data_IF_879236944447
#
_entry.id   IF_879236944447
#
_cell.length_a   1.000
_cell.length_b   1.000
_cell.length_c   1.000
_cell.angle_alpha   90.00
_cell.angle_beta   90.00
_cell.angle_gamma   90.00
#
_symmetry.space_group_name_H-M   'P 1'
#
loop_
_entity.id
_entity.type
_entity.pdbx_description
1 polymer ?
#
# COMPACT_ATOMS: atom_id res chain seq x y z
N UNK A 1 -14.14 -4.50 6.61
CA UNK A 1 -13.26 -5.22 6.12
C UNK A 1 -13.74 -6.26 5.28
N UNK A 2 -12.84 -6.42 4.27
CA UNK A 2 -13.10 -7.33 3.34
C UNK A 2 -13.45 -8.38 3.40
N UNK A 3 -13.92 -9.49 2.94
CA UNK A 3 -13.63 -10.60 3.11
C UNK A 3 -12.60 -11.70 2.85
N UNK A 4 -11.57 -12.66 3.05
CA UNK A 4 -10.72 -13.26 2.47
C UNK A 4 -10.37 -13.71 1.17
N UNK A 5 -11.62 -14.43 0.94
CA UNK A 5 -12.15 -14.88 -0.35
C UNK A 5 -12.61 -14.00 -1.54
N UNK A 6 -13.08 -13.07 -1.22
CA UNK A 6 -13.26 -11.69 -2.17
C UNK A 6 -12.42 -11.60 -3.43
N UNK A 7 -12.62 -11.45 -4.05
CA UNK A 7 -11.74 -11.07 -5.69
C UNK A 7 -12.18 -10.12 -6.07
N UNK A 8 -11.08 -8.87 -6.56
CA UNK A 8 -11.62 -7.61 -7.20
C UNK A 8 -10.83 -7.61 -8.71
N UNK A 9 -11.27 -7.44 -9.47
CA UNK A 9 -10.75 -7.01 -10.97
C UNK A 9 -11.15 -5.25 -11.41
N UNK A 10 -10.23 -4.86 -12.09
CA UNK A 10 -9.98 -4.21 -13.14
C UNK A 10 -11.13 -3.49 -13.37
N UNK A 11 -11.83 -2.20 -13.31
CA UNK A 11 -12.75 -1.86 -14.12
C UNK A 11 -11.91 -1.28 -15.68
N UNK A 12 -12.27 -0.61 -16.54
CA UNK A 12 -11.89 0.04 -17.64
C UNK A 12 -11.13 1.44 -17.14
N UNK A 13 -11.73 2.07 -16.31
CA UNK A 13 -11.36 2.74 -15.79
C UNK A 13 -10.04 3.16 -14.81
N UNK A 14 -9.44 2.24 -14.26
CA UNK A 14 -8.51 1.07 -13.17
C UNK A 14 -7.59 0.78 -14.78
N UNK A 15 -7.84 0.43 -15.80
CA UNK A 15 -6.86 0.55 -17.03
C UNK A 15 -6.09 1.66 -17.44
N UNK A 16 -6.86 2.51 -17.86
CA UNK A 16 -6.98 3.52 -18.57
C UNK A 16 -6.21 4.84 -17.71
N UNK A 17 -6.05 4.63 -16.21
CA UNK A 17 -5.44 5.16 -14.83
C UNK A 17 -3.82 4.39 -14.88
N UNK A 18 -4.21 3.51 -15.39
CA UNK A 18 -2.47 3.04 -15.44
C UNK A 18 -1.89 3.62 -16.29
N UNK A 19 -2.30 3.71 -17.92
CA UNK A 19 -1.84 3.96 -19.12
C UNK A 19 -1.79 5.48 -18.94
N UNK A 20 -2.57 6.45 -18.36
CA UNK A 20 -2.52 8.04 -18.36
C UNK A 20 -2.63 8.53 -17.26
N UNK A 21 -2.30 7.86 -15.97
CA UNK A 21 -2.03 8.23 -14.73
C UNK A 21 -3.02 9.75 -14.09
N UNK A 22 -4.14 9.46 -15.02
CA UNK A 22 -4.78 10.97 -14.11
C UNK A 22 -5.06 11.55 -13.11
N UNK A 23 -5.87 10.25 -12.03
CA UNK A 23 -5.74 10.26 -10.77
C UNK A 23 -4.40 10.18 -10.12
N UNK A 24 -4.61 11.28 -9.24
CA UNK A 24 -3.40 11.20 -8.18
C UNK A 24 -3.42 10.71 -6.90
N UNK A 25 -3.29 9.31 -7.50
CA UNK A 25 -3.22 7.59 -6.77
C UNK A 25 -2.11 8.02 -6.04
N UNK A 26 -1.79 7.53 -4.54
CA UNK A 26 -0.47 7.48 -3.87
C UNK A 26 0.14 6.11 -4.33
N UNK A 27 1.32 5.96 -3.95
CA UNK A 27 2.40 5.04 -4.20
C UNK A 27 1.75 3.67 -3.70
N UNK A 28 0.89 3.43 -2.82
CA UNK A 28 0.27 1.92 -2.18
C UNK A 28 -1.06 1.93 -3.18
N UNK A 29 -1.72 2.97 -3.65
CA UNK A 29 -2.76 2.48 -4.32
C UNK A 29 -2.65 2.18 -6.01
N UNK A 30 -1.64 2.63 -6.29
CA UNK A 30 -0.68 2.14 -7.64
C UNK A 30 -0.73 0.91 -7.62
N UNK A 31 -0.03 0.52 -6.17
CA UNK A 31 1.06 -1.04 -6.16
C UNK A 31 -0.07 -1.90 -5.80
N UNK A 32 -1.71 -1.62 -5.46
CA UNK A 32 -2.59 -2.46 -5.22
C UNK A 32 -3.23 -2.58 -6.51
N UNK A 33 -3.53 -1.25 -7.16
CA UNK A 33 -4.15 -1.09 -8.59
C UNK A 33 -3.61 -2.51 -9.54
N UNK A 34 -2.26 -2.06 -9.89
CA UNK A 34 -1.50 -3.00 -10.68
C UNK A 34 -1.43 -5.05 -10.23
N UNK A 35 -1.86 -4.86 -8.74
CA UNK A 35 -1.62 -6.44 -8.87
C UNK A 35 -3.09 -6.52 -8.42
N UNK A 36 -4.31 -6.01 -9.10
CA UNK A 36 -5.38 -6.64 -9.33
C UNK A 36 -5.54 -7.39 -10.41
N UNK A 37 -5.91 -8.76 -10.65
CA UNK A 37 -5.63 -9.45 -12.17
C UNK A 37 -7.10 -9.67 -12.57
N UNK A 38 -8.40 -9.87 -11.34
CA UNK A 38 -9.56 -10.09 -11.71
C UNK A 38 -9.38 -12.13 -11.26
N UNK A 39 -8.70 -12.24 -10.90
CA UNK A 39 -8.43 -14.01 -10.64
C UNK A 39 -7.83 -14.28 -8.73
N UNK A 40 -6.77 -13.27 -8.74
CA UNK A 40 -6.41 -12.99 -7.26
C UNK A 40 -7.72 -12.86 -6.16
N UNK A 41 -7.55 -13.44 -5.10
CA UNK A 41 -8.44 -13.31 -4.22
C UNK A 41 -7.75 -12.02 -3.08
N UNK A 42 -8.12 -11.18 -2.31
CA UNK A 42 -7.65 -10.02 -1.34
C UNK A 42 -6.68 -10.30 -0.04
N UNK A 43 -6.64 -11.64 -0.12
CA UNK A 43 -5.46 -12.47 0.71
C UNK A 43 -4.26 -12.93 -0.04
N UNK A 44 -4.41 -13.43 -1.84
CA UNK A 44 -3.76 -13.47 -2.66
C UNK A 44 -2.75 -12.12 -3.10
N UNK A 45 -3.62 -11.19 -3.19
CA UNK A 45 -2.73 -9.79 -3.48
C UNK A 45 -2.44 -9.40 -2.17
N UNK A 46 -2.78 -9.33 -1.16
CA UNK A 46 -2.10 -8.69 0.35
C UNK A 46 -0.73 -9.37 0.33
N UNK A 47 -0.92 -11.11 -0.12
CA UNK A 47 0.28 -11.51 0.03
C UNK A 47 1.41 -11.08 -0.91
N UNK A 48 1.56 -11.03 -2.25
CA UNK A 48 1.64 -10.55 -3.41
C UNK A 48 2.28 -9.15 -3.09
N UNK A 49 2.15 -8.64 -2.09
CA UNK A 49 2.40 -7.24 -1.55
C UNK A 49 2.74 -6.75 0.12
N UNK A 50 3.92 -7.76 0.44
CA UNK A 50 4.79 -7.78 1.81
C UNK A 50 4.67 -6.44 2.78
N UNK A 51 5.33 -4.89 1.66
CA UNK A 51 5.68 -4.29 2.20
C UNK A 51 4.69 -3.05 2.20
N UNK A 52 4.00 -3.27 1.96
CA UNK A 52 2.46 -2.65 2.44
C UNK A 52 2.02 -3.00 3.84
N UNK A 53 2.31 -2.24 4.95
CA UNK A 53 0.91 -2.79 6.07
C UNK A 53 -0.30 -3.18 5.77
N UNK A 54 -0.91 -4.02 6.80
CA UNK A 54 -2.59 -4.41 6.23
C UNK A 54 -3.70 -3.19 6.58
N UNK A 55 -3.03 -2.19 7.05
CA UNK A 55 -3.89 -0.92 7.13
C UNK A 55 -3.79 -0.05 6.14
N UNK A 56 -2.47 -0.01 5.86
CA UNK A 56 -1.90 0.49 4.19
C UNK A 56 -3.18 0.02 2.99
N UNK A 57 -2.39 -1.31 2.95
CA UNK A 57 -3.69 -2.24 1.87
C UNK A 57 -4.87 -2.23 2.11
N UNK A 58 -5.68 -2.10 2.84
CA UNK A 58 -6.86 -2.08 3.17
C UNK A 58 -7.41 -0.35 2.74
N UNK A 59 -6.82 0.80 3.15
CA UNK A 59 -7.08 2.12 3.37
C UNK A 59 -7.27 1.98 1.72
N UNK A 60 -5.76 1.57 0.73
CA UNK A 60 -5.39 1.74 -0.39
C UNK A 60 -6.69 0.89 -1.22
N UNK A 61 -7.11 -0.04 -1.12
CA UNK A 61 -8.22 -1.13 -1.90
C UNK A 61 -9.59 -0.30 -1.47
N UNK A 62 -9.50 0.18 -0.65
CA UNK A 62 -10.84 0.95 -0.37
C UNK A 62 -11.08 2.11 -1.38
N UNK A 63 -9.85 3.12 -1.05
CA UNK A 63 -10.35 4.29 -2.09
C UNK A 63 -10.04 3.65 -3.52
N UNK A 64 -9.55 2.44 -4.37
CA UNK A 64 -9.80 2.36 -5.41
C UNK A 64 -10.86 1.94 -5.44
N UNK A 65 -11.52 1.04 -4.74
CA UNK A 65 -12.81 1.24 -4.92
C UNK A 65 -14.14 2.05 -4.77
N UNK A 66 -13.90 2.87 -4.24
CA UNK A 66 -14.48 4.32 -3.88
C UNK A 66 -14.27 5.07 -5.02
N UNK A 67 -13.22 4.78 -5.53
CA UNK A 67 -12.99 5.65 -6.90
C UNK A 67 -13.23 5.12 -8.32
N UNK A 68 -14.14 3.63 -8.20
CA UNK A 68 -14.56 2.64 -9.46
C UNK A 68 -13.50 2.22 -10.02
N UNK A 69 -12.25 2.55 -9.58
CA UNK A 69 -10.94 1.43 -10.29
C UNK A 69 -11.22 0.13 -10.30
N UNK A 70 -11.92 -0.43 -9.34
CA UNK A 70 -11.65 -2.02 -9.24
C UNK A 70 -12.96 -1.99 -8.64
N UNK A 71 -13.47 -3.49 -8.78
CA UNK A 71 -14.94 -3.78 -8.76
C UNK A 71 -14.23 -5.23 -7.83
N UNK A 72 -15.75 -5.55 -6.87
CA UNK A 72 -16.00 -6.95 -6.16
C UNK A 72 -16.49 -7.79 -7.43
N UNK A 73 -16.06 -8.91 -7.26
CA UNK A 73 -16.54 -10.27 -7.91
C UNK A 73 -16.94 -11.14 -7.16
N UNK A 74 -18.61 -11.26 -7.70
CA UNK A 74 -19.00 -12.06 -6.98
C UNK A 74 -19.24 -13.32 -7.01
N UNK A 75 -19.40 -13.50 -8.53
CA UNK A 75 -19.15 -14.94 -9.03
C UNK A 75 -17.51 -15.06 -10.00
N UNK A 76 -16.43 -15.90 -9.58
CA UNK A 76 -15.38 -15.75 -10.08
C UNK A 76 -16.05 -16.90 -11.66
N UNK A 77 -15.50 -16.11 -12.60
CA UNK A 77 -15.49 -17.04 -13.65
C UNK A 77 -14.49 -17.96 -14.25
N UNK A 78 -14.47 -19.43 -13.98
CA UNK A 78 -14.03 -20.93 -14.06
C UNK A 78 -13.10 -20.57 -15.47
N UNK A 79 -11.80 -20.50 -15.57
CA UNK A 79 -10.59 -20.44 -16.83
C UNK A 79 -10.58 -18.90 -17.32
N UNK A 80 -11.54 -17.87 -16.08
CA UNK A 80 -10.68 -16.44 -16.46
C UNK A 80 -9.31 -16.47 -16.30
N UNK A 81 -8.30 -15.93 -17.71
CA UNK A 81 -6.93 -15.58 -17.41
C UNK A 81 -6.77 -14.72 -16.40
N UNK A 82 -5.48 -14.71 -15.81
CA UNK A 82 -5.16 -13.21 -14.95
C UNK A 82 -4.68 -12.79 -15.91
N UNK A 83 -5.34 -10.77 -15.74
CA UNK A 83 -5.58 -9.83 -16.74
C UNK A 83 -4.00 -9.76 -16.74
N UNK A 84 -2.76 -9.36 -17.58
CA UNK A 84 -1.80 -9.48 -17.70
C UNK A 84 -1.43 -7.99 -18.44
N UNK A 85 -0.49 -7.47 -17.94
CA UNK A 85 -0.21 -5.91 -18.35
C UNK A 85 1.54 -5.98 -18.85
N UNK A 86 1.65 -4.80 -19.84
CA UNK A 86 3.01 -4.67 -20.22
C UNK A 86 4.10 -4.32 -19.13
N UNK A 87 5.18 -5.06 -18.82
CA UNK A 87 6.54 -4.58 -17.54
C UNK A 87 6.69 -2.89 -18.34
N UNK A 88 6.94 -2.42 -19.24
CA UNK A 88 7.25 -1.09 -19.24
C UNK A 88 5.86 -0.27 -18.83
N UNK A 89 4.99 -0.80 -18.75
CA UNK A 89 3.64 0.36 -18.52
C UNK A 89 3.57 0.38 -16.93
N UNK A 90 3.64 -1.07 -16.42
CA UNK A 90 3.98 -1.37 -15.14
C UNK A 90 4.97 -0.53 -14.31
N UNK A 91 6.19 -0.33 -14.71
CA UNK A 91 7.31 0.55 -14.47
C UNK A 91 7.03 1.72 -14.62
N UNK A 92 6.79 2.49 -15.54
CA UNK A 92 6.24 3.90 -16.11
C UNK A 92 5.17 4.13 -14.59
N UNK A 93 4.04 3.28 -15.08
CA UNK A 93 3.30 3.61 -13.67
C UNK A 93 3.63 3.83 -12.04
N UNK A 94 5.00 2.73 -11.92
CA UNK A 94 4.99 2.63 -10.15
C UNK A 94 6.13 3.76 -10.03
N UNK A 95 6.35 4.61 -10.91
CA UNK A 95 7.49 5.79 -11.16
C UNK A 95 6.55 7.20 -10.33
N UNK A 96 7.04 7.75 -9.78
CA UNK A 96 6.52 8.82 -8.95
C UNK A 96 6.90 9.85 -9.66
N UNK A 97 6.14 10.62 -10.13
CA UNK A 97 6.10 12.20 -10.81
C UNK A 97 6.13 13.02 -9.68
N UNK A 98 6.44 14.08 -9.85
CA UNK A 98 6.21 15.78 -9.37
C UNK A 98 5.75 16.17 -8.61
N UNK A 99 4.04 15.30 -9.49
CA UNK A 99 2.41 15.89 -9.29
C UNK A 99 2.00 14.82 -8.59
N UNK A 100 2.72 13.80 -7.70
CA UNK A 100 1.98 12.39 -7.64
C UNK A 100 1.93 13.21 -5.60
N UNK A 101 0.93 12.45 -4.86
CA UNK A 101 0.49 13.10 -3.73
C UNK A 101 1.96 11.95 -2.21
N UNK A 102 2.70 12.75 -2.38
CA UNK A 102 3.75 12.05 -0.97
C UNK A 102 3.34 11.17 -0.24
N UNK A 103 3.23 10.36 0.63
CA UNK A 103 2.23 9.27 1.25
C UNK A 103 3.69 9.74 2.38
N UNK A 104 3.61 10.86 3.57
CA UNK A 104 4.70 10.68 4.77
C UNK A 104 4.28 9.51 5.37
N UNK A 105 4.98 8.78 5.61
CA UNK A 105 4.83 7.57 7.00
C UNK A 105 5.16 8.47 8.09
N UNK A 106 4.51 8.48 8.73
CA UNK A 106 4.36 8.78 10.43
C UNK A 106 5.22 7.65 10.90
N UNK A 107 6.35 7.23 11.24
CA UNK A 107 6.67 6.42 11.54
C UNK A 107 6.47 6.51 13.40
N UNK A 108 5.58 6.32 13.61
CA UNK A 108 4.99 5.60 15.30
C UNK A 108 6.51 5.37 15.89
N UNK A 109 7.06 5.75 16.59
CA UNK A 109 8.61 4.76 16.89
C UNK A 109 8.54 4.12 18.26
N UNK A 110 7.17 3.51 18.49
CA UNK A 110 6.94 2.82 19.69
C UNK A 110 6.20 1.21 18.85
N UNK A 111 6.06 0.97 17.69
CA UNK A 111 5.68 -0.06 16.83
C UNK A 111 7.17 -0.98 16.91
N UNK A 112 7.98 0.30 16.48
CA UNK A 112 9.63 -1.10 15.68
C UNK A 112 10.47 -1.45 17.03
N UNK A 113 10.57 -1.32 18.08
CA UNK A 113 11.15 -2.00 19.53
C UNK A 113 10.67 -3.28 19.99
N UNK A 114 9.52 -3.46 19.28
CA UNK A 114 8.89 -4.74 19.36
C UNK A 114 9.35 -6.22 19.42
N UNK A 115 10.53 -6.60 18.54
CA UNK A 115 11.22 -7.41 17.90
C UNK A 115 11.94 -8.11 18.47
N UNK A 116 12.87 -7.64 19.69
CA UNK A 116 13.88 -8.77 20.36
C UNK A 116 13.57 -9.13 21.50
N UNK A 117 13.05 -9.66 21.80
CA UNK A 117 13.08 -10.15 23.36
C UNK A 117 12.38 -9.87 24.11
N UNK A 118 12.09 -11.29 25.35
CA UNK A 118 11.39 -10.82 26.82
C UNK A 118 11.72 -10.02 27.48
N UNK A 119 11.19 -9.11 28.63
CA UNK A 119 11.80 -8.72 29.71
C UNK A 119 10.54 -8.59 30.58
N UNK A 120 10.21 -9.24 31.06
CA UNK A 120 9.26 -9.12 32.70
C UNK A 120 9.60 -7.65 33.48
N UNK A 121 8.42 -6.85 33.78
CA UNK A 121 8.08 -6.39 34.75
C UNK A 121 8.55 -5.05 34.80
N UNK A 122 7.75 -4.10 35.25
CA UNK A 122 7.91 -3.17 35.99
C UNK A 122 5.84 -3.04 36.63
N UNK A 123 5.68 -3.79 37.46
CA UNK A 123 4.99 -3.18 39.15
C UNK A 123 4.75 -2.30 39.18
N UNK A 124 3.59 -1.60 39.20
CA UNK A 124 2.94 -1.05 40.09
C UNK A 124 1.38 -1.46 40.52
N UNK A 125 1.57 -2.01 41.87
CA UNK A 125 -0.02 -1.94 42.72
C UNK A 125 0.72 -1.34 44.06
N UNK A 126 -0.13 -0.74 44.87
CA UNK A 126 -1.51 -1.42 44.78
C UNK A 126 -2.36 -0.28 45.59
N UNK A 127 -3.81 -0.82 45.03
CA UNK A 127 -4.48 -0.55 46.54
C UNK A 127 -5.93 -1.40 46.11
N UNK A 128 -6.31 -1.89 47.97
CA UNK A 128 -7.09 -2.79 48.52
C UNK A 128 -8.76 -2.79 48.27
N UNK A 129 -9.65 -3.81 48.22
CA UNK A 129 -10.76 -3.99 48.91
C UNK A 129 -11.63 -5.69 48.39
N UNK A 130 -11.64 -5.91 49.73
CA UNK A 130 -13.36 -7.11 49.50
C UNK A 130 -13.17 -8.34 48.79
N UNK A 131 -12.60 -9.26 49.94
CA UNK A 131 -13.12 -9.97 50.87
C UNK A 131 -13.98 -11.11 49.93
N UNK A 132 -13.92 -12.40 50.67
CA UNK A 132 -14.61 -13.46 50.73
C UNK A 132 -14.79 -14.44 49.68
N UNK A 133 -14.58 -16.02 49.30
CA UNK A 133 -15.13 -16.86 50.66
C UNK A 133 -14.40 -18.16 50.25
N UNK A 134 -13.81 -18.78 51.18
CA UNK A 134 -13.67 -20.40 51.57
C UNK A 134 -14.83 -21.19 50.96
N UNK A 135 -14.46 -22.70 50.46
CA UNK A 135 -13.43 -23.68 50.36
C UNK A 135 -13.70 -25.20 49.85
N UNK A 136 -13.14 -25.98 49.25
CA UNK A 136 -13.14 -27.58 49.77
C UNK A 136 -12.60 -28.33 48.86
N UNK A 137 -11.14 -29.04 48.75
CA UNK A 137 -10.96 -30.12 48.66
C UNK A 137 -11.58 -31.40 49.01
N UNK A 138 -11.44 -32.40 48.79
CA UNK A 138 -10.17 -33.72 48.72
C UNK A 138 -10.56 -34.07 47.31
N UNK A 139 -9.18 -34.85 46.97
CA UNK A 139 -8.75 -36.43 46.78
C UNK A 139 -8.90 -36.90 45.28
N UNK A 140 -8.25 -37.46 44.54
CA UNK A 140 -6.91 -38.30 44.93
C UNK A 140 -6.39 -39.20 43.75
N UNK A 141 -5.31 -39.12 43.45
CA UNK A 141 -4.53 -39.98 42.91
C UNK A 141 -4.57 -40.48 41.46
N UNK A 142 -3.56 -40.04 40.77
CA UNK A 142 -2.95 -41.27 39.92
C UNK A 142 -1.54 -41.21 38.66
N UNK A 143 -1.16 -41.18 39.43
CA UNK A 143 0.56 -40.99 38.80
C UNK A 143 1.06 -42.60 38.18
N UNK A 144 1.42 -42.95 36.72
CA UNK A 144 3.32 -43.61 37.22
C UNK A 144 3.90 -43.04 36.18
N UNK A 145 5.24 -42.20 36.76
CA UNK A 145 6.39 -42.99 35.89
C UNK A 145 6.46 -43.35 34.30
N UNK A 146 7.41 -42.55 33.60
CA UNK A 146 8.20 -43.21 32.81
C UNK A 146 10.21 -42.37 33.07
N UNK A 147 10.59 -43.59 33.29
CA UNK A 147 12.11 -43.37 34.07
C UNK A 147 12.75 -43.64 32.61
N UNK A 148 14.03 -43.22 31.82
CA UNK A 148 14.94 -43.64 31.39
C UNK A 148 15.54 -42.01 30.32
N UNK A 149 16.90 -41.74 30.89
CA UNK A 149 17.61 -41.09 30.25
C UNK A 149 18.99 -42.41 30.20
N UNK A 150 20.11 -42.37 29.49
CA UNK A 150 21.01 -41.65 29.57
C UNK A 150 21.54 -41.09 28.62
N UNK A 151 21.99 -40.18 28.98
CA UNK A 151 23.71 -39.76 28.29
C UNK A 151 24.01 -39.26 26.79
N UNK A 152 24.09 -37.92 25.99
CA UNK A 152 24.32 -38.15 24.82
C UNK A 152 25.37 -36.75 25.00
N UNK A 153 26.87 -36.88 24.75
CA UNK A 153 27.92 -36.35 25.29
C UNK A 153 27.65 -34.92 24.83
N UNK A 154 27.86 -33.67 25.51
CA UNK A 154 28.21 -32.70 25.13
C UNK A 154 29.55 -32.34 24.66
N UNK A 155 29.39 -31.72 23.39
CA UNK A 155 31.44 -31.01 22.73
C UNK A 155 30.73 -29.65 22.71
N UNK A 156 31.28 -29.13 23.47
CA UNK A 156 31.57 -27.13 22.86
C UNK A 156 32.94 -27.81 22.09
N UNK A 157 32.67 -27.72 20.91
CA UNK A 157 33.67 -27.43 19.76
C UNK A 157 34.39 -25.93 20.15
N UNK A 158 35.61 -25.54 20.58
CA UNK A 158 36.66 -24.92 21.46
C UNK A 158 37.10 -24.51 20.05
N UNK A 159 36.81 -23.61 18.79
CA UNK A 159 37.62 -23.35 17.81
C UNK A 159 38.78 -22.25 18.19
N UNK A 160 39.81 -22.03 18.83
CA UNK A 160 40.98 -21.41 18.71
C UNK A 160 40.55 -20.45 18.21
N UNK A 161 40.35 -19.00 18.74
CA UNK A 161 40.91 -17.25 18.99
C UNK A 161 41.91 -17.21 18.25
N UNK A 162 42.68 -17.57 17.39
CA UNK A 162 43.82 -16.82 16.74
C UNK A 162 43.53 -16.40 15.44
N UNK A 163 42.75 -16.97 14.56
CA UNK A 163 42.92 -16.42 13.43
C UNK A 163 41.53 -15.65 13.02
N UNK A 164 41.00 -14.80 13.73
CA UNK A 164 40.13 -13.73 14.18
C UNK A 164 40.76 -12.41 14.01
N UNK A 165 41.94 -11.91 15.11
CA UNK A 165 42.10 -11.00 15.07
C UNK A 165 42.92 -10.24 13.71
N UNK A 166 43.74 -11.20 12.77
CA UNK A 166 43.97 -10.55 11.70
C UNK A 166 42.79 -10.57 10.24
N UNK A 167 41.69 -11.40 10.68
CA UNK A 167 40.15 -10.93 9.63
C UNK A 167 39.79 -9.62 10.12
N UNK A 168 39.79 -9.21 11.36
CA UNK A 168 39.36 -7.94 12.30
C UNK A 168 40.42 -6.95 11.57
N UNK A 169 41.66 -6.82 11.54
CA UNK A 169 42.61 -5.98 11.41
C UNK A 169 42.47 -5.43 9.70
N UNK A 170 42.03 -6.71 9.06
CA UNK A 170 41.65 -6.71 7.80
C UNK A 170 40.72 -5.94 7.35
N UNK A 171 39.56 -6.13 7.70
CA UNK A 171 38.14 -5.51 7.79
C UNK A 171 38.50 -3.96 7.94
N UNK A 172 39.20 -3.33 9.20
CA UNK A 172 39.61 -1.96 9.60
C UNK A 172 40.34 -1.38 8.63
N UNK A 173 41.33 -2.06 7.86
CA UNK A 173 42.01 -1.58 6.64
C UNK A 173 41.35 -1.39 6.00
N UNK A 174 40.29 -2.06 5.29
CA UNK A 174 39.07 -1.93 3.94
C UNK A 174 38.57 -0.44 4.07
N UNK A 175 38.05 -0.47 5.46
CA UNK A 175 36.97 0.39 6.30
C UNK A 175 37.74 1.75 5.89
N UNK A 176 39.00 1.80 6.36
CA UNK A 176 40.04 2.90 6.26
C UNK A 176 40.24 3.75 5.07
N UNK A 177 40.30 2.60 4.06
CA UNK A 177 40.85 3.14 2.18
C UNK A 177 39.33 3.58 1.96
N UNK A 178 37.93 3.07 2.49
CA UNK A 178 36.73 3.38 1.48
C UNK A 178 36.12 4.83 2.28
N UNK A 179 36.76 5.11 3.24
CA UNK A 179 36.79 6.33 3.90
C UNK A 179 37.26 7.26 3.46
N UNK A 180 38.88 7.39 3.28
CA UNK A 180 39.46 7.73 2.37
C UNK A 180 39.51 8.01 0.83
N UNK A 181 38.78 6.83 0.25
CA UNK A 181 38.15 7.43 -1.58
C UNK A 181 36.73 8.11 -1.22
N UNK A 182 36.07 8.24 -0.46
CA UNK A 182 35.31 9.17 -0.43
C UNK A 182 35.06 11.01 -0.74
N UNK A 183 34.54 11.08 -1.67
CA UNK A 183 34.86 13.16 -1.63
C UNK A 183 33.74 13.53 -0.56
N UNK A 184 34.36 14.38 0.21
CA UNK A 184 33.61 14.69 0.75
C UNK A 184 32.64 16.08 0.17
N UNK A 185 31.70 15.44 -0.03
CA UNK A 185 30.40 15.95 -0.79
C UNK A 185 29.74 17.43 0.47
N UNK A 186 30.96 18.20 0.83
CA UNK A 186 30.35 19.34 1.42
C UNK A 186 28.88 19.97 0.97
N UNK A 187 28.18 19.82 1.73
CA UNK A 187 26.51 20.04 2.11
C UNK A 187 27.02 21.59 1.29
N UNK A 188 25.89 21.76 0.57
CA UNK A 188 25.25 23.03 -0.16
C UNK A 188 23.46 23.46 0.34
N UNK A 189 23.35 22.99 1.59
CA UNK A 189 21.82 23.52 1.66
C UNK A 189 22.00 24.62 3.09
N UNK A 190 22.22 25.64 1.59
CA UNK A 190 22.30 27.05 2.26
C UNK A 190 21.92 28.17 0.90
N UNK A 191 20.38 27.91 0.66
CA UNK A 191 20.10 29.12 -0.10
C UNK A 191 18.06 28.97 -0.42
N UNK A 192 17.57 28.72 0.18
CA UNK A 192 15.72 29.11 0.09
C UNK A 192 14.88 29.63 1.09
N UNK A 193 15.39 30.57 1.83
CA UNK A 193 14.51 31.32 2.76
C UNK A 193 14.40 32.74 2.00
N UNK A 194 13.28 33.07 1.59
CA UNK A 194 12.80 34.81 1.33
C UNK A 194 11.85 34.34 -0.24
N UNK A 195 10.64 34.41 0.36
CA UNK A 195 9.41 35.12 -0.17
C UNK A 195 8.35 34.38 0.80
N UNK A 196 8.16 35.47 1.61
CA UNK A 196 6.85 36.04 2.30
C UNK A 196 6.70 37.20 1.78
N UNK A 197 5.70 37.28 0.72
CA UNK A 197 4.67 38.44 0.46
C UNK A 197 3.63 38.36 0.84
N UNK A 198 2.71 39.21 1.16
CA UNK A 198 1.21 39.25 1.70
C UNK A 198 1.08 40.07 0.58
N UNK A 199 0.54 40.05 -0.51
CA UNK A 199 -0.27 40.93 -1.30
C UNK A 199 -1.36 41.25 -1.06
N UNK A 200 -2.21 42.35 -0.22
CA UNK A 200 -2.87 43.32 -0.13
C UNK A 200 -4.24 42.49 -0.79
N UNK A 201 -5.80 42.19 -0.49
CA UNK A 201 -6.60 42.52 -0.92
C UNK A 201 -7.14 44.01 -1.67
N UNK A 202 -7.26 43.56 -2.57
CA UNK A 202 -8.09 45.03 -3.66
C UNK A 202 -9.46 44.48 -3.93
N UNK A 203 -10.55 45.02 -3.33
CA UNK A 203 -11.85 44.83 -4.04
C UNK A 203 -11.46 45.72 -5.22
N UNK A 204 -13.16 45.60 -5.66
CA UNK A 204 -13.80 46.34 -6.61
C UNK A 204 -13.23 46.00 -8.46
N UNK A 205 -14.08 45.63 -9.41
CA UNK A 205 -14.25 45.72 -10.61
C UNK A 205 -15.64 45.53 -11.04
N UNK A 206 -17.15 46.27 -10.88
CA UNK A 206 -18.28 46.26 -11.79
C UNK A 206 -17.45 46.29 -13.04
N UNK A 207 -18.35 45.51 -14.03
CA UNK A 207 -18.78 45.13 -15.34
C UNK A 207 -17.80 45.70 -16.74
N UNK A 208 -17.72 45.01 -17.61
CA UNK A 208 -17.53 45.08 -18.49
C UNK A 208 -17.60 43.93 -19.87
N UNK A 209 -18.95 43.73 -20.74
CA UNK A 209 -18.94 43.31 -21.64
C UNK A 209 -17.54 43.05 -23.10
N UNK A 210 -16.94 41.76 -23.04
CA UNK A 210 -16.30 41.48 -24.24
C UNK A 210 -16.19 40.32 -24.89
N UNK A 211 -16.92 40.08 -25.85
CA UNK A 211 -17.17 38.98 -26.59
C UNK A 211 -16.02 38.39 -26.53
N UNK A 212 -15.38 36.88 -26.12
CA UNK A 212 -14.53 35.71 -26.99
C UNK A 212 -15.03 34.95 -27.29
N UNK A 213 -14.56 34.66 -28.84
CA UNK A 213 -15.22 33.57 -29.91
C UNK A 213 -14.37 32.57 -29.22
N UNK A 214 -15.00 31.30 -29.40
CA UNK A 214 -14.02 29.92 -29.82
C UNK A 214 -13.62 29.28 -28.43
N UNK A 215 -14.87 28.75 -27.64
CA UNK A 215 -14.85 27.64 -26.76
C UNK A 215 -15.04 26.14 -27.51
N UNK A 216 -14.67 25.53 -28.24
CA UNK A 216 -14.63 24.12 -28.77
C UNK A 216 -15.26 23.15 -27.70
N UNK A 217 -16.95 23.54 -27.32
CA UNK A 217 -17.40 22.63 -26.52
C UNK A 217 -16.69 21.19 -27.32
N UNK A 218 -16.83 20.35 -26.18
CA UNK A 218 -15.90 18.96 -26.11
C UNK A 218 -17.26 18.08 -26.41
N UNK A 219 -18.40 18.21 -27.75
CA UNK A 219 -19.49 17.81 -27.74
C UNK A 219 -19.23 16.31 -27.28
N UNK A 220 -20.11 16.02 -26.07
CA UNK A 220 -20.18 14.89 -25.78
C UNK A 220 -20.15 13.79 -26.52
N UNK A 221 -19.45 12.61 -26.84
CA UNK A 221 -19.51 11.66 -27.42
C UNK A 221 -20.81 10.80 -27.84
N UNK A 222 -21.54 10.88 -26.34
CA UNK A 222 -22.76 10.44 -25.89
C UNK A 222 -23.70 10.89 -26.62
N UNK A 223 -23.81 12.08 -26.46
CA UNK A 223 -25.43 12.80 -27.41
C UNK A 223 -25.16 12.39 -29.19
N UNK A 224 -24.10 11.65 -29.85
CA UNK A 224 -24.13 11.45 -31.11
C UNK A 224 -24.74 9.93 -31.36
N UNK A 225 -24.35 8.98 -30.50
CA UNK A 225 -24.61 7.94 -30.00
C UNK A 225 -26.24 8.19 -29.78
N UNK A 226 -27.00 9.03 -28.92
CA UNK A 226 -28.55 9.24 -28.92
C UNK A 226 -29.31 9.45 -30.12
N UNK A 227 -28.86 10.30 -30.56
CA UNK A 227 -29.01 11.01 -32.35
C UNK A 227 -29.17 9.66 -32.98
N UNK A 228 -28.25 9.13 -33.69
CA UNK A 228 -28.13 7.86 -34.46
C UNK A 228 -29.26 7.20 -33.76
N UNK A 229 -29.08 6.25 -32.44
CA UNK A 229 -30.35 5.42 -32.21
C UNK A 229 -32.07 5.99 -32.26
N UNK A 230 -32.42 7.41 -32.10
CA UNK A 230 -33.41 8.04 -32.32
C UNK A 230 -34.11 7.71 -34.05
N UNK A 231 -32.65 7.91 -34.72
CA UNK A 231 -32.73 7.95 -36.35
C UNK A 231 -33.27 6.79 -37.28
N UNK A 232 -32.75 5.20 -36.29
CA UNK A 232 -33.10 4.45 -36.50
C UNK A 232 -34.93 4.00 -35.95
N UNK A 233 -35.08 4.33 -35.07
CA UNK A 233 -36.42 4.15 -34.77
C UNK A 233 -37.24 4.81 -35.43
N UNK A 234 -37.22 6.21 -35.91
CA UNK A 234 -37.98 6.74 -36.41
C UNK A 234 -37.74 6.11 -38.44
N UNK A 235 -36.58 5.43 -38.70
CA UNK A 235 -36.93 5.39 -39.64
C UNK A 235 -37.07 3.79 -39.77
N UNK A 236 -37.48 2.62 -38.75
CA UNK A 236 -38.07 1.73 -38.27
C UNK A 236 -39.60 1.87 -38.51
N UNK A 237 -40.36 3.23 -38.19
CA UNK A 237 -41.66 3.32 -37.77
C UNK A 237 -42.34 3.94 -39.13
N UNK A 238 -41.37 4.80 -40.01
CA UNK A 238 -41.99 5.12 -41.27
C UNK A 238 -41.83 3.87 -42.04
N UNK A 239 -40.97 3.11 -42.06
CA UNK A 239 -40.77 2.16 -43.16
C UNK A 239 -42.50 1.02 -42.65
N UNK A 240 -42.53 1.18 -41.87
CA UNK A 240 -43.71 0.38 -41.30
C UNK A 240 -44.82 0.83 -41.51
N UNK A 241 -45.05 2.11 -42.27
CA UNK A 241 -46.37 2.82 -42.15
C UNK A 241 -46.55 3.24 -43.79
N UNK A 242 -44.96 2.53 -44.45
CA UNK A 242 -45.16 2.24 -45.71
C UNK A 242 -45.45 1.07 -46.81
N UNK A 243 -45.30 0.17 -46.24
CA UNK A 243 -45.73 -1.00 -46.65
C UNK A 243 -47.13 -1.27 -46.01
#
# INVERSE_FOLDING_TARGET
MFEPTVIFQRTQAGRDEIYEKQRRLTQSERLVLIMVDGTTSYQGVRNKLPVLTEERFQRALTTLHKKELILEVFLPIEGQQPEEMEQTVIDRFIQQESTDPLTIISFDPEEDFGIFGPAISATNMPQQQGAQRLVWLPGAAQEPAFVGAPAGTISPVTTTGIMDEALIEQADALGAEVRAQRPQYANPIEHMRDFDKPRRASASRQQAVAATPGKREKLHWGYWMIGIGFAFIIGFLLARFTN
#
